data_IF_204092824655
#
_entry.id   IF_204092824655
#
_cell.length_a   1.000
_cell.length_b   1.000
_cell.length_c   1.000
_cell.angle_alpha   90.00
_cell.angle_beta   90.00
_cell.angle_gamma   90.00
#
_symmetry.space_group_name_H-M   'P 1'
#
loop_
_entity.id
_entity.type
_entity.pdbx_description
1 polymer ?
#
# COMPACT_ATOMS: atom_id res chain seq x y z
N UNK A 1 -4.75 -17.08 -21.02
CA UNK A 1 -6.72 -17.80 -21.15
C UNK A 1 -7.38 -16.43 -21.40
N UNK A 2 -8.91 -16.84 -21.16
CA UNK A 2 -10.01 -15.34 -20.94
C UNK A 2 -10.83 -16.15 -21.06
N UNK A 3 -11.98 -15.61 -19.87
CA UNK A 3 -13.49 -16.16 -20.04
C UNK A 3 -14.24 -15.64 -21.49
N UNK A 4 -13.83 -14.36 -21.98
CA UNK A 4 -14.86 -13.93 -22.66
C UNK A 4 -14.57 -13.57 -23.77
N UNK A 5 -15.16 -14.23 -25.32
CA UNK A 5 -14.75 -14.34 -26.58
C UNK A 5 -15.74 -14.16 -27.52
N UNK A 6 -15.48 -13.66 -29.12
CA UNK A 6 -16.70 -13.53 -29.42
C UNK A 6 -16.97 -14.55 -30.34
N UNK A 7 -17.93 -15.34 -30.68
CA UNK A 7 -18.71 -15.84 -32.01
C UNK A 7 -18.24 -15.96 -33.37
N UNK A 8 -18.59 -16.30 -34.39
CA UNK A 8 -18.11 -15.92 -35.74
C UNK A 8 -18.89 -15.10 -36.23
N UNK A 9 -20.32 -14.69 -35.49
CA UNK A 9 -21.14 -13.95 -36.01
C UNK A 9 -20.89 -12.29 -35.31
N UNK A 10 -19.79 -12.18 -34.46
CA UNK A 10 -19.42 -11.01 -33.58
C UNK A 10 -20.37 -10.95 -32.46
N UNK A 11 -20.92 -11.97 -31.85
CA UNK A 11 -21.69 -11.91 -30.79
C UNK A 11 -20.74 -12.23 -29.39
N UNK A 12 -20.73 -11.93 -28.46
CA UNK A 12 -20.48 -11.93 -27.17
C UNK A 12 -20.45 -13.02 -26.40
N UNK A 13 -19.31 -13.76 -26.54
CA UNK A 13 -19.79 -15.34 -25.46
C UNK A 13 -18.70 -15.26 -24.36
N UNK A 14 -19.40 -15.19 -23.09
CA UNK A 14 -19.26 -14.98 -21.75
C UNK A 14 -19.28 -16.47 -20.73
N UNK A 15 -17.94 -17.27 -20.59
CA UNK A 15 -18.22 -18.29 -19.87
C UNK A 15 -17.93 -18.20 -18.08
N UNK A 16 -18.17 -17.09 -17.78
CA UNK A 16 -18.60 -16.51 -15.99
C UNK A 16 -19.48 -17.11 -16.01
N UNK A 17 -19.49 -18.43 -15.11
CA UNK A 17 -20.44 -19.39 -14.04
C UNK A 17 -20.74 -20.37 -14.78
N UNK A 18 -19.44 -20.70 -16.33
CA UNK A 18 -19.65 -22.36 -16.97
C UNK A 18 -19.21 -23.12 -15.87
N UNK A 19 -19.09 -23.24 -14.78
CA UNK A 19 -18.52 -24.29 -13.80
C UNK A 19 -19.80 -24.67 -13.29
N UNK A 20 -21.18 -24.28 -13.64
CA UNK A 20 -22.05 -24.47 -13.22
C UNK A 20 -23.19 -25.11 -14.57
N UNK A 21 -22.69 -25.23 -15.76
CA UNK A 21 -23.08 -25.53 -16.90
C UNK A 21 -22.99 -27.22 -17.12
N UNK A 22 -23.95 -27.83 -17.27
CA UNK A 22 -23.82 -29.26 -17.67
C UNK A 22 -22.50 -29.61 -18.67
N UNK A 23 -22.24 -30.73 -18.54
CA UNK A 23 -20.74 -31.27 -19.78
C UNK A 23 -21.66 -31.24 -21.24
N UNK A 24 -22.70 -31.48 -21.57
CA UNK A 24 -23.59 -31.18 -22.60
C UNK A 24 -23.23 -29.61 -23.12
N UNK A 25 -23.97 -28.79 -22.26
CA UNK A 25 -24.07 -27.35 -22.78
C UNK A 25 -22.67 -27.02 -23.32
N UNK A 26 -21.68 -27.44 -22.18
CA UNK A 26 -19.60 -27.04 -22.62
C UNK A 26 -19.95 -27.70 -24.49
N UNK A 27 -20.46 -28.82 -24.75
CA UNK A 27 -20.17 -29.46 -25.58
C UNK A 27 -20.64 -28.95 -26.75
N UNK A 28 -21.94 -28.24 -26.53
CA UNK A 28 -23.18 -27.39 -27.71
C UNK A 28 -22.68 -26.03 -27.99
N UNK A 29 -21.85 -25.53 -27.20
CA UNK A 29 -21.32 -24.58 -26.88
C UNK A 29 -19.76 -24.82 -27.92
N UNK A 30 -19.19 -25.93 -27.57
CA UNK A 30 -17.60 -26.61 -28.24
C UNK A 30 -18.15 -26.52 -29.49
N UNK A 31 -19.43 -26.77 -30.40
CA UNK A 31 -19.49 -27.14 -31.52
C UNK A 31 -20.02 -26.02 -32.42
N UNK A 32 -20.32 -25.07 -31.79
CA UNK A 32 -20.46 -23.29 -32.04
C UNK A 32 -19.11 -22.35 -32.69
N UNK A 33 -17.89 -23.26 -32.48
CA UNK A 33 -16.76 -22.89 -32.97
C UNK A 33 -17.23 -22.14 -34.50
N UNK A 34 -15.98 -21.65 -34.65
CA UNK A 34 -14.67 -20.87 -34.64
C UNK A 34 -15.07 -19.82 -33.48
N UNK A 35 -14.28 -19.14 -32.31
CA UNK A 35 -14.37 -18.79 -31.37
C UNK A 35 -13.03 -17.57 -32.15
N UNK A 36 -13.23 -15.92 -31.51
CA UNK A 36 -12.39 -15.25 -31.69
C UNK A 36 -11.95 -14.36 -30.40
N UNK A 37 -10.39 -14.45 -30.32
CA UNK A 37 -10.11 -13.16 -28.93
C UNK A 37 -10.24 -11.66 -29.42
N UNK A 38 -11.47 -11.16 -28.31
CA UNK A 38 -12.00 -9.70 -28.91
C UNK A 38 -11.00 -8.53 -28.94
N UNK A 39 -9.47 -8.68 -28.41
CA UNK A 39 -8.13 -8.24 -28.83
C UNK A 39 -7.70 -7.99 -29.68
N UNK A 40 -7.55 -9.62 -29.63
CA UNK A 40 -6.26 -9.83 -31.17
C UNK A 40 -7.27 -10.61 -32.26
N UNK A 41 -8.27 -10.40 -32.45
CA UNK A 41 -9.13 -11.28 -33.12
C UNK A 41 -8.76 -12.51 -34.36
N UNK A 42 -7.66 -12.92 -33.35
CA UNK A 42 -7.22 -14.69 -33.63
C UNK A 42 -7.75 -15.74 -33.53
N UNK A 43 -7.78 -16.40 -33.48
CA UNK A 43 -8.79 -17.79 -33.42
C UNK A 43 -8.66 -18.28 -31.71
N UNK A 44 -9.41 -18.63 -30.75
CA UNK A 44 -9.26 -19.37 -29.72
C UNK A 44 -10.21 -19.99 -29.44
N UNK A 45 -9.21 -21.83 -28.68
CA UNK A 45 -9.99 -22.92 -28.16
C UNK A 45 -11.17 -22.80 -27.14
N UNK A 46 -12.35 -23.61 -27.42
CA UNK A 46 -12.85 -23.52 -25.68
C UNK A 46 -12.33 -24.70 -25.22
N UNK A 47 -11.88 -24.31 -24.04
CA UNK A 47 -11.03 -25.77 -23.56
C UNK A 47 -11.86 -25.86 -21.98
N UNK A 48 -12.45 -26.91 -21.81
CA UNK A 48 -12.69 -27.14 -20.66
C UNK A 48 -12.50 -29.19 -19.86
N UNK A 49 -12.38 -29.06 -18.77
CA UNK A 49 -12.09 -30.42 -17.95
C UNK A 49 -12.60 -30.67 -16.69
N UNK A 50 -12.66 -32.01 -16.28
CA UNK A 50 -12.57 -32.52 -15.27
C UNK A 50 -12.76 -31.40 -13.91
N UNK A 51 -11.59 -31.02 -13.76
CA UNK A 51 -10.75 -30.07 -12.61
C UNK A 51 -9.98 -29.21 -12.89
N UNK A 52 -10.49 -28.27 -14.38
CA UNK A 52 -10.28 -27.19 -14.77
C UNK A 52 -11.32 -26.42 -15.27
N UNK A 53 -11.24 -24.67 -14.57
CA UNK A 53 -12.45 -24.24 -15.58
C UNK A 53 -12.43 -24.17 -16.52
N UNK A 54 -13.57 -24.05 -17.34
CA UNK A 54 -14.05 -23.65 -18.64
C UNK A 54 -13.38 -22.06 -19.03
N UNK A 55 -12.19 -22.11 -20.20
CA UNK A 55 -11.89 -20.93 -20.48
C UNK A 55 -11.75 -20.76 -22.04
N UNK A 56 -11.43 -19.67 -22.57
CA UNK A 56 -10.61 -20.15 -24.10
C UNK A 56 -9.40 -19.60 -24.01
N UNK A 57 -8.87 -20.06 -24.94
CA UNK A 57 -7.34 -20.07 -24.82
C UNK A 57 -6.88 -20.08 -26.51
N UNK A 58 -6.05 -18.97 -26.68
CA UNK A 58 -4.87 -18.69 -27.63
C UNK A 58 -4.56 -20.15 -28.73
N UNK A 59 -4.43 -20.56 -29.72
CA UNK A 59 -3.16 -21.73 -30.33
C UNK A 59 -2.36 -21.27 -29.51
N UNK A 60 -1.03 -22.37 -29.32
CA UNK A 60 0.51 -22.34 -29.25
C UNK A 60 1.18 -21.42 -29.92
N UNK A 61 2.18 -20.74 -29.97
CA UNK A 61 2.53 -19.55 -30.80
C UNK A 61 1.50 -18.24 -31.31
N UNK A 62 0.44 -18.11 -30.65
CA UNK A 62 -0.62 -16.89 -31.36
C UNK A 62 0.09 -15.53 -30.17
N UNK A 63 0.47 -14.35 -30.26
CA UNK A 63 1.36 -13.43 -29.76
C UNK A 63 -0.29 -12.41 -29.77
N UNK A 64 -1.13 -12.39 -28.56
CA UNK A 64 -1.70 -11.41 -28.39
C UNK A 64 -1.47 -10.37 -27.44
N UNK A 65 -2.10 -8.74 -28.17
CA UNK A 65 -1.17 -8.03 -27.84
C UNK A 65 -1.29 -7.37 -26.11
N UNK A 66 -2.75 -7.46 -25.79
CA UNK A 66 -3.51 -7.89 -24.45
C UNK A 66 -2.63 -8.86 -23.22
N UNK A 67 -2.53 -9.76 -23.86
CA UNK A 67 -1.79 -10.73 -22.47
C UNK A 67 -0.59 -10.32 -22.02
N UNK A 68 -0.66 -10.04 -21.23
CA UNK A 68 0.79 -9.27 -20.60
C UNK A 68 1.48 -10.48 -19.49
N UNK A 69 1.07 -11.31 -19.35
CA UNK A 69 1.20 -12.51 -18.56
C UNK A 69 0.17 -14.14 -19.07
N UNK A 70 0.82 -15.54 -18.69
CA UNK A 70 0.64 -16.22 -19.09
C UNK A 70 -0.43 -16.77 -17.61
N UNK A 71 -2.00 -16.73 -17.85
CA UNK A 71 -2.84 -16.64 -17.02
C UNK A 71 -2.71 -18.37 -16.46
N UNK A 72 -3.16 -18.10 -15.68
CA UNK A 72 -2.50 -19.49 -14.37
C UNK A 72 -4.55 -20.17 -13.86
N UNK A 73 -4.56 -21.04 -13.70
CA UNK A 73 -5.98 -21.66 -13.17
C UNK A 73 -6.13 -20.95 -11.57
N UNK A 74 -5.03 -20.24 -11.24
CA UNK A 74 -5.10 -19.60 -9.94
C UNK A 74 -5.72 -18.17 -10.28
N UNK A 75 -4.94 -17.23 -11.36
CA UNK A 75 -5.63 -16.27 -11.64
C UNK A 75 -7.28 -16.34 -11.87
N UNK A 76 -7.19 -17.25 -13.21
CA UNK A 76 -8.62 -17.27 -13.75
C UNK A 76 -10.06 -17.58 -12.00
N UNK A 77 -9.55 -18.48 -11.42
CA UNK A 77 -10.25 -18.72 -10.19
C UNK A 77 -10.63 -16.86 -9.62
N UNK A 78 -9.26 -16.37 -9.46
CA UNK A 78 -9.28 -15.69 -8.52
C UNK A 78 -10.05 -14.11 -9.30
N UNK A 79 -9.75 -14.12 -10.44
CA UNK A 79 -10.40 -13.20 -11.56
C UNK A 79 -11.84 -13.21 -11.71
N UNK A 80 -12.49 -14.49 -11.43
CA UNK A 80 -13.84 -14.98 -11.20
C UNK A 80 -14.22 -14.89 -9.74
N UNK A 81 -13.31 -15.23 -8.77
CA UNK A 81 -14.19 -15.22 -7.81
C UNK A 81 -14.66 -13.90 -7.59
N UNK A 82 -13.65 -12.60 -7.67
CA UNK A 82 -13.72 -10.82 -8.11
C UNK A 82 -15.04 -10.67 -9.17
N UNK A 83 -15.12 -10.94 -9.61
CA UNK A 83 -16.50 -10.57 -10.26
C UNK A 83 -17.60 -10.76 -9.73
N UNK A 84 -17.31 -12.20 -9.35
CA UNK A 84 -18.72 -13.03 -8.71
C UNK A 84 -19.13 -11.81 -7.47
N UNK A 85 -17.94 -11.97 -6.74
CA UNK A 85 -18.23 -10.76 -5.52
C UNK A 85 -18.92 -9.23 -5.88
N UNK A 86 -18.38 -8.73 -7.12
CA UNK A 86 -18.94 -7.48 -7.16
C UNK A 86 -20.53 -7.40 -7.61
N UNK A 87 -21.08 -8.89 -8.49
CA UNK A 87 -22.20 -9.20 -9.10
C UNK A 87 -22.61 -9.61 -7.63
N UNK A 88 -22.69 -10.30 -6.48
CA UNK A 88 -23.34 -10.96 -5.51
C UNK A 88 -23.92 -9.22 -4.94
N UNK A 89 -23.28 -8.25 -4.97
CA UNK A 89 -23.61 -6.68 -4.27
C UNK A 89 -24.48 -6.10 -5.50
N UNK A 90 -25.00 -6.43 -6.05
CA UNK A 90 -26.00 -6.00 -7.41
C UNK A 90 -24.81 -5.12 -8.13
N UNK A 91 -23.37 -4.64 -8.75
CA UNK A 91 -22.72 -3.95 -9.36
C UNK A 91 -23.14 -4.44 -11.02
N UNK A 92 -23.35 -3.10 -11.61
CA UNK A 92 -23.28 -3.56 -13.02
C UNK A 92 -21.45 -3.68 -13.43
N UNK A 93 -21.09 -5.17 -13.58
CA UNK A 93 -19.53 -5.57 -13.71
C UNK A 93 -19.74 -6.56 -15.21
N UNK A 94 -18.48 -6.03 -15.63
CA UNK A 94 -18.13 -6.59 -16.82
C UNK A 94 -17.04 -7.52 -17.04
N UNK A 95 -16.56 -8.77 -17.52
CA UNK A 95 -15.74 -9.77 -17.33
C UNK A 95 -14.45 -8.78 -18.57
N UNK A 96 -13.43 -8.93 -18.44
CA UNK A 96 -12.65 -8.98 -19.87
C UNK A 96 -13.11 -8.25 -20.63
N UNK A 97 -13.55 -6.81 -20.44
CA UNK A 97 -14.17 -6.07 -21.85
C UNK A 97 -13.27 -5.60 -22.18
N UNK A 98 -12.58 -5.63 -23.31
CA UNK A 98 -11.96 -5.00 -24.37
C UNK A 98 -12.33 -3.43 -24.46
N UNK A 99 -11.01 -2.70 -24.50
CA UNK A 99 -10.98 -1.01 -24.12
C UNK A 99 -10.27 -0.65 -25.39
N UNK A 100 -11.02 -0.82 -26.83
CA UNK A 100 -10.32 -0.40 -27.64
C UNK A 100 -9.38 1.08 -27.53
N UNK A 101 -9.92 2.16 -27.20
CA UNK A 101 -9.15 3.75 -27.18
C UNK A 101 -8.03 3.19 -26.35
N UNK A 102 -7.65 2.12 -25.67
CA UNK A 102 -6.85 2.53 -24.61
C UNK A 102 -5.92 0.82 -24.88
N UNK A 103 -6.14 0.32 -25.70
CA UNK A 103 -5.81 -1.32 -26.23
C UNK A 103 -5.73 -2.01 -24.98
N UNK A 104 -6.39 -1.80 -23.95
CA UNK A 104 -6.45 -2.76 -22.95
C UNK A 104 -7.78 -3.53 -22.35
N UNK A 105 -7.14 -4.30 -21.97
CA UNK A 105 -8.62 -5.29 -20.83
C UNK A 105 -8.47 -5.79 -19.89
N UNK A 106 -9.22 -4.84 -18.95
CA UNK A 106 -8.91 -5.24 -17.66
C UNK A 106 -9.87 -6.39 -17.08
N UNK A 107 -9.45 -6.94 -15.89
CA UNK A 107 -10.16 -8.08 -15.48
C UNK A 107 -11.61 -7.88 -14.98
N UNK A 108 -11.52 -6.92 -14.51
CA UNK A 108 -13.45 -6.55 -14.42
C UNK A 108 -13.35 -5.10 -14.18
N UNK A 109 -14.57 -4.86 -15.50
CA UNK A 109 -14.89 -3.44 -15.27
C UNK A 109 -16.19 -3.22 -14.93
N UNK A 110 -16.25 -2.53 -13.69
CA UNK A 110 -17.64 -1.86 -12.95
C UNK A 110 -17.73 -0.62 -12.91
N UNK A 111 -19.14 -1.03 -12.62
CA UNK A 111 -19.92 1.08 -11.59
C UNK A 111 -19.68 0.58 -10.06
N UNK A 112 -19.77 2.10 -9.63
CA UNK A 112 -20.17 1.94 -7.78
C UNK A 112 -20.47 3.27 -8.07
N UNK A 113 -21.47 3.99 -7.88
CA UNK A 113 -21.72 5.64 -7.80
C UNK A 113 -21.84 6.09 -9.14
N UNK A 114 -21.02 7.13 -9.17
CA UNK A 114 -20.65 7.71 -10.83
C UNK A 114 -19.22 7.52 -11.05
N UNK A 115 -18.79 6.66 -10.56
CA UNK A 115 -17.37 6.18 -10.97
C UNK A 115 -17.32 4.73 -11.52
N UNK A 116 -16.40 4.65 -12.49
CA UNK A 116 -16.04 3.37 -13.56
C UNK A 116 -14.89 3.03 -12.94
N UNK A 117 -14.48 1.45 -12.53
CA UNK A 117 -13.38 1.33 -12.11
C UNK A 117 -12.89 -0.13 -12.81
N UNK A 118 -11.21 0.15 -12.90
CA UNK A 118 -10.84 -1.25 -13.39
C UNK A 118 -10.37 -2.23 -12.49
N UNK A 119 -10.96 -3.49 -12.42
CA UNK A 119 -10.21 -4.51 -10.62
C UNK A 119 -9.58 -4.92 -11.62
N UNK A 120 -8.03 -5.30 -11.13
CA UNK A 120 -7.07 -5.67 -11.73
C UNK A 120 -6.73 -7.14 -10.69
N UNK A 121 -6.49 -8.54 -11.16
CA UNK A 121 -6.07 -9.15 -10.12
C UNK A 121 -4.76 -9.61 -10.66
N UNK A 122 -3.41 -9.26 -9.72
CA UNK A 122 -2.14 -9.22 -10.57
C UNK A 122 -1.61 -11.02 -9.65
N UNK A 123 -1.12 -11.83 -10.80
CA UNK A 123 -0.72 -13.33 -10.32
C UNK A 123 0.64 -13.39 -10.34
N UNK A 124 1.72 -12.73 -11.66
CA UNK A 124 2.90 -12.73 -11.78
C UNK A 124 3.57 -11.17 -11.82
N UNK A 125 4.63 -11.16 -12.25
CA UNK A 125 5.48 -10.00 -11.97
C UNK A 125 5.56 -9.48 -13.46
N UNK A 126 4.69 -7.93 -13.11
CA UNK A 126 5.37 -7.16 -14.53
C UNK A 126 6.16 -5.92 -14.26
N UNK A 127 6.48 -5.44 -15.55
CA UNK A 127 7.57 -4.26 -15.51
C UNK A 127 6.83 -2.97 -14.91
N UNK A 128 7.62 -2.39 -14.19
CA UNK A 128 7.24 -0.62 -13.53
C UNK A 128 6.29 0.12 -14.75
N UNK A 129 7.09 -0.17 -16.00
CA UNK A 129 6.48 0.81 -17.55
C UNK A 129 5.55 0.25 -17.68
N UNK A 130 4.80 -1.14 -18.02
CA UNK A 130 3.86 -1.62 -18.25
C UNK A 130 2.75 -1.22 -16.85
N UNK A 131 2.64 -1.64 -15.51
CA UNK A 131 2.14 -0.82 -14.79
C UNK A 131 1.42 0.02 -14.66
N UNK A 132 2.56 1.17 -15.23
CA UNK A 132 2.33 2.97 -15.43
C UNK A 132 1.07 3.22 -16.48
N UNK A 133 1.54 2.09 -17.78
CA UNK A 133 1.22 2.45 -18.72
C UNK A 133 -0.57 2.43 -18.72
N UNK A 134 -0.67 0.94 -18.44
CA UNK A 134 -2.39 0.82 -18.23
C UNK A 134 -2.81 1.31 -17.18
N UNK A 135 -1.97 2.16 -15.41
CA UNK A 135 -3.11 3.34 -14.97
C UNK A 135 -3.24 4.28 -15.84
N UNK A 136 -2.10 4.66 -16.28
CA UNK A 136 -2.65 6.06 -17.54
C UNK A 136 -3.59 5.93 -18.61
N UNK A 137 -3.18 4.89 -18.89
CA UNK A 137 -4.48 4.21 -19.81
C UNK A 137 -5.74 4.56 -19.27
N UNK A 138 -6.12 3.98 -18.02
CA UNK A 138 -7.67 4.05 -17.64
C UNK A 138 -8.23 5.14 -17.02
N UNK A 139 -6.74 6.25 -16.19
CA UNK A 139 -7.33 7.35 -15.97
C UNK A 139 -7.30 8.29 -17.28
N UNK A 140 -6.92 7.97 -18.58
CA UNK A 140 -7.13 8.75 -19.76
C UNK A 140 -9.22 8.79 -19.94
N UNK A 141 -9.17 7.26 -19.61
CA UNK A 141 -10.89 7.03 -19.79
C UNK A 141 -11.38 7.37 -18.48
N UNK A 142 -10.78 8.86 -17.80
CA UNK A 142 -12.02 8.46 -16.43
C UNK A 142 -11.70 7.44 -15.58
N UNK A 143 -11.61 6.15 -15.75
CA UNK A 143 -11.79 4.84 -15.06
C UNK A 143 -10.33 4.63 -14.16
N UNK A 144 -10.83 4.37 -12.50
CA UNK A 144 -10.47 4.29 -11.21
C UNK A 144 -9.82 2.89 -11.34
N UNK A 145 -8.59 2.85 -11.47
CA UNK A 145 -7.62 1.52 -11.18
C UNK A 145 -7.61 1.03 -9.73
N UNK A 146 -8.36 0.01 -9.73
CA UNK A 146 -8.14 -1.39 -8.05
C UNK A 146 -7.05 -2.34 -8.74
N UNK A 147 -6.32 -2.30 -8.05
CA UNK A 147 -5.32 -3.21 -7.87
C UNK A 147 -4.93 -4.75 -6.51
N UNK A 148 -5.17 -5.92 -7.03
CA UNK A 148 -4.90 -6.93 -6.03
C UNK A 148 -4.14 -8.07 -6.27
N UNK A 149 -3.29 -8.05 -5.38
CA UNK A 149 -2.09 -9.45 -5.52
C UNK A 149 -2.40 -10.67 -5.36
N UNK A 150 -1.91 -11.27 -5.99
CA UNK A 150 -2.20 -12.80 -5.71
C UNK A 150 -1.15 -13.27 -4.19
N UNK A 151 -2.13 -13.77 -3.04
CA UNK A 151 -1.59 -13.90 -2.07
C UNK A 151 -0.46 -14.36 -1.68
N UNK A 152 0.19 -15.05 -2.66
CA UNK A 152 1.41 -16.12 -3.17
C UNK A 152 2.58 -15.47 -3.06
N UNK A 153 2.52 -13.95 -3.15
CA UNK A 153 3.09 -12.95 -3.16
C UNK A 153 3.57 -12.37 -1.73
N UNK A 154 3.03 -12.37 -1.08
CA UNK A 154 3.37 -12.25 0.05
C UNK A 154 4.28 -13.15 0.91
N UNK A 155 5.00 -12.33 1.86
CA UNK A 155 6.20 -13.01 2.21
C UNK A 155 6.22 -12.23 3.97
N UNK A 156 5.44 -13.23 4.94
CA UNK A 156 5.49 -12.69 6.53
C UNK A 156 6.68 -13.49 7.24
N UNK A 157 7.46 -12.48 7.89
CA UNK A 157 8.61 -12.82 8.24
C UNK A 157 7.99 -14.12 9.40
N UNK A 158 8.64 -14.94 9.33
CA UNK A 158 8.65 -15.73 10.65
C UNK A 158 9.14 -15.72 12.30
N UNK A 159 9.93 -14.75 11.97
CA UNK A 159 10.33 -14.67 13.44
C UNK A 159 10.29 -12.98 14.05
N UNK A 160 9.78 -12.47 13.15
CA UNK A 160 9.32 -10.87 13.59
C UNK A 160 7.66 -10.59 13.16
N UNK A 161 6.63 -11.34 13.90
CA UNK A 161 5.24 -10.90 13.57
C UNK A 161 4.97 -9.39 13.04
N UNK A 162 3.96 -8.78 12.46
CA UNK A 162 3.83 -7.20 11.95
C UNK A 162 4.78 -7.25 10.90
N UNK A 163 5.64 -7.48 10.53
CA UNK A 163 6.96 -7.35 9.67
C UNK A 163 6.37 -8.45 8.29
N UNK A 164 6.19 -7.86 7.46
CA UNK A 164 6.46 -8.05 5.53
C UNK A 164 7.81 -7.95 4.70
N UNK A 165 7.76 -8.80 3.99
CA UNK A 165 8.79 -8.32 3.07
C UNK A 165 8.07 -8.21 1.84
N UNK A 166 8.46 -6.63 1.10
CA UNK A 166 8.04 -6.13 0.48
C UNK A 166 8.98 -5.67 -0.51
N UNK A 167 9.23 -6.26 -1.99
CA UNK A 167 9.87 -5.45 -3.42
C UNK A 167 8.97 -4.66 -3.65
N UNK A 168 9.77 -4.21 -4.63
CA UNK A 168 9.33 -2.49 -5.57
C UNK A 168 8.44 -3.00 -6.01
N UNK A 169 8.38 -4.10 -6.61
CA UNK A 169 7.21 -4.67 -7.42
C UNK A 169 5.74 -4.66 -6.58
N UNK A 170 5.63 -5.27 -5.41
CA UNK A 170 4.51 -5.19 -4.16
C UNK A 170 4.26 -3.53 -3.70
N UNK A 171 5.07 -3.13 -3.76
CA UNK A 171 5.17 -1.36 -3.69
C UNK A 171 4.29 -0.36 -4.65
N UNK A 172 4.24 -1.50 -5.80
CA UNK A 172 3.36 -0.54 -7.13
C UNK A 172 1.98 -0.41 -6.75
N UNK A 173 1.43 -1.25 -5.82
CA UNK A 173 0.30 -1.78 -5.61
C UNK A 173 -0.36 -1.19 -4.76
N UNK A 174 0.59 0.10 -3.58
CA UNK A 174 -0.06 0.51 -2.29
C UNK A 174 -0.49 1.59 -3.19
N UNK A 175 -2.16 1.95 -2.70
CA UNK A 175 -3.32 2.97 -3.61
C UNK A 175 -3.71 3.53 -2.06
N UNK A 176 -4.15 4.23 -1.92
CA UNK A 176 -5.06 5.30 -1.45
C UNK A 176 -6.48 4.92 -1.68
N UNK A 177 -7.51 4.35 -1.14
CA UNK A 177 -8.64 4.20 -1.19
C UNK A 177 -9.21 6.02 -0.68
N UNK A 178 -10.32 6.80 -1.72
CA UNK A 178 -10.41 8.00 -1.34
C UNK A 178 -11.14 8.26 -0.28
N UNK A 179 -11.24 7.81 0.98
CA UNK A 179 -11.17 7.67 2.21
C UNK A 179 -10.47 7.48 3.06
N UNK A 180 -8.79 6.85 2.64
CA UNK A 180 -7.83 6.44 3.80
C UNK A 180 -6.93 7.54 3.49
N UNK A 181 -6.29 7.73 4.56
CA UNK A 181 -5.34 8.80 4.29
C UNK A 181 -3.37 8.37 4.23
N UNK A 182 -3.62 7.51 4.35
CA UNK A 182 -2.61 6.18 4.53
C UNK A 182 -2.61 5.22 3.92
N UNK A 183 -1.95 4.79 2.62
CA UNK A 183 -1.98 3.37 1.48
C UNK A 183 -1.58 2.14 1.76
N UNK A 184 -2.51 1.24 0.94
CA UNK A 184 -2.75 -0.19 1.56
C UNK A 184 -2.38 -0.73 0.18
N UNK A 185 -2.37 -2.25 0.56
CA UNK A 185 -1.83 -3.24 -0.10
C UNK A 185 -2.79 -4.75 0.01
N UNK A 186 -3.69 -4.19 -1.11
CA UNK A 186 -4.39 -5.67 -1.13
C UNK A 186 -3.92 -6.78 -1.98
N UNK A 187 -4.35 -8.16 -1.20
CA UNK A 187 -3.88 -9.14 -1.60
C UNK A 187 -5.41 -10.04 -1.23
N UNK A 188 -5.44 -11.33 -2.39
CA UNK A 188 -6.52 -12.54 -2.43
C UNK A 188 -5.91 -13.46 -2.67
N UNK A 189 -6.41 -14.51 -1.80
CA UNK A 189 -6.28 -15.87 -1.92
C UNK A 189 -7.27 -16.84 -2.45
N UNK A 190 -7.18 -16.80 -4.05
CA UNK A 190 -8.32 -17.83 -4.14
C UNK A 190 -8.75 -19.52 -3.40
N UNK A 191 -7.58 -19.84 -2.96
CA UNK A 191 -7.51 -21.24 -2.03
C UNK A 191 -8.39 -21.09 -1.14
N UNK A 192 -8.28 -19.74 -0.27
CA UNK A 192 -8.93 -19.69 1.04
C UNK A 192 -10.08 -18.60 0.93
N UNK A 193 -10.49 -17.61 -0.23
CA UNK A 193 -11.25 -16.86 -0.49
C UNK A 193 -11.09 -15.80 0.56
N UNK A 194 -10.22 -15.41 1.08
CA UNK A 194 -9.71 -14.35 2.08
C UNK A 194 -8.99 -13.14 1.24
N UNK A 195 -9.75 -12.24 1.27
CA UNK A 195 -8.72 -10.82 1.45
C UNK A 195 -7.80 -10.62 2.19
N UNK A 196 -6.53 -10.40 2.01
CA UNK A 196 -5.77 -9.85 3.01
C UNK A 196 -5.21 -8.34 3.02
N UNK A 197 -5.18 -7.56 3.61
CA UNK A 197 -5.13 -6.07 3.32
C UNK A 197 -3.45 -5.93 3.64
N UNK A 198 -2.78 -5.03 3.51
CA UNK A 198 -1.43 -4.54 4.84
C UNK A 198 -1.86 -3.11 4.57
N UNK A 199 -1.75 -2.55 5.84
CA UNK A 199 -2.07 -1.02 6.65
C UNK A 199 -0.66 -0.23 7.20
N UNK A 200 -0.90 0.56 6.81
CA UNK A 200 0.21 1.89 7.27
C UNK A 200 1.75 0.78 7.35
N UNK A 201 2.43 0.63 6.15
CA UNK A 201 3.40 0.12 6.11
C UNK A 201 4.73 1.02 6.09
N UNK A 202 5.92 1.01 7.05
CA UNK A 202 6.27 1.53 7.72
C UNK A 202 7.86 0.83 7.26
N UNK A 203 8.57 1.47 6.01
CA UNK A 203 9.81 0.91 5.89
C UNK A 203 10.45 0.76 6.83
N UNK A 204 11.12 -0.71 6.92
CA UNK A 204 12.38 -0.48 7.87
C UNK A 204 13.79 -0.98 6.98
N UNK A 205 13.59 -1.29 6.16
CA UNK A 205 14.90 -1.04 4.57
C UNK A 205 13.90 -1.19 3.36
N UNK A 206 14.91 -1.41 2.67
CA UNK A 206 14.50 -1.41 0.77
C UNK A 206 13.28 -2.83 0.42
N UNK A 207 13.89 -3.64 1.38
CA UNK A 207 12.70 -4.94 1.48
C UNK A 207 11.68 -5.54 3.12
N UNK A 208 12.27 -5.02 3.94
CA UNK A 208 11.81 -5.30 5.11
C UNK A 208 10.60 -4.02 5.42
N UNK A 209 9.84 -4.10 6.04
CA UNK A 209 8.51 -2.84 6.47
C UNK A 209 7.83 -3.55 7.19
N UNK A 210 7.04 -2.71 8.53
CA UNK A 210 5.76 -3.03 9.12
C UNK A 210 5.09 -2.58 8.71
N UNK A 211 3.98 -3.99 8.83
CA UNK A 211 2.53 -3.21 8.84
C UNK A 211 1.33 -4.31 9.15
N UNK A 212 0.57 -3.48 9.13
CA UNK A 212 -1.17 -3.82 10.26
C UNK A 212 -1.19 -5.07 9.10
N UNK A 213 -1.64 -6.50 9.74
CA UNK A 213 -2.02 -7.16 8.44
C UNK A 213 -3.22 -7.92 8.58
N UNK A 214 -4.67 -7.60 8.18
CA UNK A 214 -6.21 -8.54 7.75
C UNK A 214 -6.20 -9.26 7.24
N UNK A 215 -7.06 -9.66 7.54
CA UNK A 215 -7.39 -11.08 7.06
C UNK A 215 -8.99 -11.41 6.53
N UNK A 216 -9.46 -10.70 5.72
CA UNK A 216 -11.10 -10.72 5.69
C UNK A 216 -11.60 -12.05 4.45
N UNK A 217 -13.05 -12.43 5.30
CA UNK A 217 -13.72 -13.82 4.13
C UNK A 217 -14.20 -12.92 3.00
N UNK A 218 -14.07 -13.54 1.87
CA UNK A 218 -15.06 -12.86 0.64
C UNK A 218 -16.25 -12.58 0.73
N UNK A 219 -17.18 -13.69 1.42
CA UNK A 219 -18.90 -13.60 1.57
C UNK A 219 -18.98 -12.99 2.85
N UNK A 220 -17.91 -12.00 3.46
CA UNK A 220 -18.14 -11.15 4.41
C UNK A 220 -18.29 -9.76 4.50
N UNK A 221 -17.25 -8.91 3.43
CA UNK A 221 -16.75 -8.16 2.73
C UNK A 221 -17.64 -7.77 1.40
N UNK A 222 -17.82 -6.34 1.96
CA UNK A 222 -18.16 -5.28 0.25
C UNK A 222 -17.48 -4.27 -0.49
N UNK A 223 -18.22 -3.66 -0.95
CA UNK A 223 -17.13 -2.87 -1.79
C UNK A 223 -17.09 -1.91 -0.91
N UNK A 224 -18.03 -1.03 -0.47
CA UNK A 224 -18.20 -0.66 0.20
C UNK A 224 -17.33 -0.22 1.26
N UNK A 225 -17.51 -1.64 2.18
CA UNK A 225 -15.74 -1.98 3.01
C UNK A 225 -14.73 -1.84 3.07
N UNK A 226 -14.49 -1.86 1.40
CA UNK A 226 -13.02 -1.52 0.46
C UNK A 226 -13.09 0.00 0.70
N UNK A 227 -13.87 0.15 0.72
CA UNK A 227 -13.78 1.94 0.52
C UNK A 227 -13.95 2.65 1.78
N UNK A 228 -14.50 1.98 2.40
CA UNK A 228 -14.50 3.01 4.04
C UNK A 228 -12.88 2.50 4.88
N UNK A 229 -12.75 4.30 5.61
CA UNK A 229 -11.74 4.44 6.27
C UNK A 229 -11.91 3.07 7.07
N UNK A 230 -10.73 2.48 7.06
CA UNK A 230 -10.29 1.42 7.98
C UNK A 230 -9.16 1.98 8.95
N UNK A 231 -9.34 1.59 10.17
CA UNK A 231 -8.09 2.54 11.10
C UNK A 231 -7.34 1.37 12.03
N UNK A 232 -6.88 0.20 11.58
CA UNK A 232 -6.56 -0.50 12.37
C UNK A 232 -5.33 0.22 12.88
N UNK A 233 -5.12 -0.44 14.19
CA UNK A 233 -4.18 -0.44 14.92
C UNK A 233 -2.59 -0.70 14.44
N UNK A 234 -1.70 -0.88 14.82
CA UNK A 234 0.02 -1.17 14.74
C UNK A 234 -0.36 -2.47 16.14
N UNK A 235 0.30 -3.25 16.11
CA UNK A 235 0.54 -4.55 17.32
C UNK A 235 1.40 -3.71 18.57
N UNK A 236 0.31 -3.66 19.55
CA UNK A 236 0.81 -3.09 20.75
C UNK A 236 2.70 -2.74 21.35
N UNK A 237 3.20 -4.06 20.88
CA UNK A 237 4.87 -4.56 20.24
C UNK A 237 5.30 -3.37 19.31
N UNK A 238 4.83 -2.67 18.91
CA UNK A 238 5.37 -1.67 17.95
C UNK A 238 6.31 -1.11 18.23
N UNK A 239 6.48 -0.15 19.47
CA UNK A 239 7.57 0.32 19.74
C UNK A 239 8.97 -0.35 20.05
N UNK A 240 8.81 -1.31 20.86
CA UNK A 240 9.85 -2.30 21.29
C UNK A 240 10.18 -2.97 19.98
N UNK A 241 9.77 -3.39 19.21
CA UNK A 241 9.96 -4.14 17.70
C UNK A 241 11.22 -2.96 16.94
N UNK A 242 10.40 -1.83 17.01
CA UNK A 242 11.05 -0.44 16.24
C UNK A 242 12.37 0.01 17.04
N UNK A 243 12.49 -0.34 17.98
CA UNK A 243 13.81 0.03 18.96
C UNK A 243 14.58 -1.09 18.32
N UNK A 244 14.33 -2.55 18.70
CA UNK A 244 15.21 -3.73 18.40
C UNK A 244 16.00 -3.54 17.10
N UNK A 245 14.68 -2.96 15.89
CA UNK A 245 15.26 -2.61 14.89
C UNK A 245 16.37 -2.07 14.79
N UNK A 246 15.96 -0.82 15.62
CA UNK A 246 17.14 0.38 16.07
C UNK A 246 18.62 -0.30 15.81
N UNK A 247 18.07 -1.00 17.32
CA UNK A 247 19.46 -1.44 17.42
C UNK A 247 20.11 -2.15 16.51
N UNK A 248 19.88 -3.37 15.43
CA UNK A 248 19.90 -4.09 14.67
C UNK A 248 20.85 -3.10 13.68
N UNK A 249 20.13 -2.17 12.99
CA UNK A 249 21.07 -0.99 11.96
C UNK A 249 22.43 -0.71 12.71
N UNK A 250 22.32 -0.12 13.72
CA UNK A 250 23.43 0.59 14.59
C UNK A 250 24.69 -1.05 14.90
N UNK A 251 23.86 -2.17 15.18
CA UNK A 251 24.66 -3.53 14.58
C UNK A 251 25.71 -3.51 13.53
N UNK A 252 24.33 -3.40 12.41
CA UNK A 252 25.05 -4.18 11.01
C UNK A 252 25.24 -3.29 10.28
N UNK A 253 25.05 -1.87 10.27
CA UNK A 253 25.89 -0.69 9.33
C UNK A 253 26.85 -0.23 9.63
N UNK A 254 27.80 -0.13 8.85
CA UNK A 254 27.55 -0.81 7.38
C UNK A 254 28.41 -2.26 7.07
N UNK A 255 28.37 -3.28 7.38
CA UNK A 255 28.30 -4.35 7.25
C UNK A 255 28.29 -5.30 5.73
N UNK A 256 29.31 -5.72 5.05
CA UNK A 256 29.43 -5.66 3.43
C UNK A 256 28.69 -4.34 3.04
N UNK A 257 29.66 -3.33 2.85
CA UNK A 257 29.15 -2.45 2.04
C UNK A 257 28.81 -1.84 0.51
N UNK A 258 27.65 -2.65 0.23
CA UNK A 258 28.00 -2.43 -1.68
C UNK A 258 28.50 -0.81 -1.96
N UNK A 259 28.60 -0.72 -3.37
CA UNK A 259 28.88 1.00 -3.74
C UNK A 259 28.19 2.05 -3.09
N UNK A 260 26.71 1.50 -3.05
CA UNK A 260 26.10 2.75 -2.67
C UNK A 260 26.05 3.06 -1.17
N UNK A 261 26.16 2.01 -0.61
CA UNK A 261 26.55 2.36 0.80
C UNK A 261 28.19 2.61 1.46
N UNK A 262 28.95 2.28 0.45
CA UNK A 262 30.21 3.12 1.03
C UNK A 262 30.42 4.66 0.55
N UNK A 263 29.11 4.88 -0.16
CA UNK A 263 28.81 6.41 -0.66
C UNK A 263 28.27 7.19 0.41
N UNK A 264 27.84 6.22 0.59
CA UNK A 264 26.84 6.42 1.82
C UNK A 264 27.66 6.84 3.43
N UNK A 265 28.46 5.75 3.61
CA UNK A 265 29.46 5.91 4.67
C UNK A 265 30.55 6.84 4.23
N UNK A 266 31.05 7.14 3.39
CA UNK A 266 32.13 8.49 3.15
C UNK A 266 31.41 9.69 3.45
N UNK A 267 30.34 10.09 3.14
CA UNK A 267 29.10 11.24 3.46
C UNK A 267 29.23 11.43 4.85
N UNK A 268 28.99 10.44 5.32
CA UNK A 268 29.14 10.40 7.48
C UNK A 268 30.35 10.56 7.89
N UNK A 269 31.53 9.68 7.38
CA UNK A 269 32.46 9.84 7.69
C UNK A 269 32.95 11.74 7.91
N UNK A 270 32.82 12.09 6.16
CA UNK A 270 33.14 13.53 6.21
C UNK A 270 32.47 14.76 7.03
N UNK A 271 31.10 13.95 7.20
CA UNK A 271 30.51 14.86 8.56
C UNK A 271 31.26 14.41 10.12
N UNK A 272 32.36 13.26 10.16
CA UNK A 272 32.55 12.96 11.80
C UNK A 272 31.46 12.17 11.63
N UNK A 273 30.60 11.93 11.65
CA UNK A 273 29.64 10.58 11.74
C UNK A 273 30.36 9.36 11.22
N UNK A 274 30.38 7.98 12.72
CA UNK A 274 30.39 6.64 12.51
C UNK A 274 29.40 6.27 11.92
N UNK A 275 29.26 5.19 11.04
CA UNK A 275 27.77 5.10 9.69
C UNK A 275 26.88 4.38 11.12
N UNK A 276 28.14 3.09 12.13
CA UNK A 276 26.65 2.51 13.23
C UNK A 276 25.97 3.52 14.19
N UNK A 277 27.10 4.73 14.39
CA UNK A 277 26.90 5.62 15.32
C UNK A 277 25.79 6.94 14.91
N UNK A 278 24.50 7.12 13.79
CA UNK A 278 24.29 8.03 13.66
C UNK A 278 23.23 8.54 14.54
N UNK A 279 22.79 9.39 14.49
CA UNK A 279 22.15 10.44 15.53
C UNK A 279 20.92 10.21 16.25
N UNK A 280 21.07 9.58 17.39
CA UNK A 280 19.38 9.68 18.13
C UNK A 280 18.35 9.81 17.58
N UNK A 281 18.33 10.97 17.31
CA UNK A 281 17.24 11.64 16.43
C UNK A 281 16.77 11.21 14.95
N UNK A 282 17.59 10.18 14.50
CA UNK A 282 17.49 9.24 13.08
C UNK A 282 16.68 8.01 13.69
N UNK A 283 15.92 7.53 12.20
CA UNK A 283 15.41 5.97 12.53
C UNK A 283 14.45 6.10 12.53
N UNK A 284 13.78 6.93 13.20
CA UNK A 284 12.43 7.15 13.80
C UNK A 284 11.04 7.14 12.46
N UNK A 285 9.77 6.16 13.02
CA UNK A 285 8.93 6.23 12.17
C UNK A 285 8.02 7.50 11.96
N UNK A 286 7.74 7.50 10.71
CA UNK A 286 7.21 8.90 10.37
C UNK A 286 5.80 8.13 9.06
N UNK A 287 4.64 8.88 9.72
CA UNK A 287 3.38 8.38 8.50
C UNK A 287 3.97 8.63 7.33
N UNK A 288 4.42 9.36 6.63
CA UNK A 288 4.52 9.27 5.05
C UNK A 288 5.72 8.47 4.51
N UNK A 289 6.67 8.55 5.87
CA UNK A 289 7.86 7.26 5.44
C UNK A 289 8.13 6.18 4.54
N UNK A 290 6.87 5.83 4.32
CA UNK A 290 6.89 5.07 3.03
C UNK A 290 7.18 5.41 1.79
N UNK A 291 7.23 6.77 1.83
CA UNK A 291 7.72 7.28 0.24
C UNK A 291 9.45 7.62 -0.19
N UNK A 292 10.04 6.75 1.18
CA UNK A 292 10.97 6.20 1.13
C UNK A 292 11.72 5.02 0.74
N UNK A 293 12.30 4.55 -0.43
CA UNK A 293 13.10 3.22 -0.38
C UNK A 293 14.48 2.99 0.28
N UNK A 294 14.96 4.23 0.40
CA UNK A 294 15.95 4.33 1.42
C UNK A 294 15.51 3.76 3.14
N UNK A 295 16.16 3.46 4.20
CA UNK A 295 16.02 2.97 4.90
C UNK A 295 15.61 4.12 5.60
N UNK A 296 14.75 4.61 6.77
CA UNK A 296 14.75 5.29 7.93
C UNK A 296 16.45 6.60 8.53
N UNK A 297 16.25 5.57 8.92
CA UNK A 297 17.68 6.27 9.58
C UNK A 297 18.95 6.73 8.65
N UNK A 298 19.20 6.15 7.35
CA UNK A 298 19.67 6.93 6.43
C UNK A 298 19.11 8.42 6.22
N UNK A 299 18.07 8.02 5.33
CA UNK A 299 17.65 9.35 5.05
C UNK A 299 16.95 10.29 6.01
N UNK A 300 16.88 10.11 7.06
CA UNK A 300 16.88 11.28 8.34
C UNK A 300 18.39 11.90 8.38
N UNK A 301 19.24 10.47 8.82
CA UNK A 301 20.67 11.11 9.39
C UNK A 301 21.34 12.51 7.87
N UNK A 302 20.57 12.21 6.91
CA UNK A 302 21.22 13.08 5.66
C UNK A 302 20.21 14.01 5.97
N UNK A 303 18.57 14.29 6.11
CA UNK A 303 18.12 15.66 6.85
C UNK A 303 18.85 16.20 7.96
N UNK A 304 19.25 15.77 8.99
CA UNK A 304 20.48 16.19 10.13
C UNK A 304 21.58 16.71 9.81
N UNK A 305 22.22 16.23 8.62
CA UNK A 305 23.33 16.48 8.41
C UNK A 305 23.20 17.78 7.98
N UNK A 306 22.59 18.26 6.84
CA UNK A 306 22.11 19.16 6.22
C UNK A 306 22.27 20.14 7.48
N UNK A 307 20.86 20.22 8.32
CA UNK A 307 20.74 21.55 9.69
C UNK A 307 22.16 21.18 10.30
N UNK A 308 22.76 20.74 10.45
CA UNK A 308 24.11 20.41 11.16
C UNK A 308 25.31 21.56 10.67
N UNK A 309 25.21 21.29 9.22
CA UNK A 309 26.72 21.95 8.17
C UNK A 309 25.84 23.14 8.17
N UNK A 310 24.71 23.70 8.76
CA UNK A 310 24.18 25.17 8.87
C UNK A 310 23.82 25.60 9.95
N UNK A 311 24.50 25.35 11.49
CA UNK A 311 23.75 25.77 12.50
C UNK A 311 24.81 27.13 12.55
N UNK A 312 24.27 27.90 12.40
CA UNK A 312 24.26 29.46 12.70
C UNK A 312 24.78 30.38 11.46
N UNK A 313 23.82 29.62 10.60
CA UNK A 313 23.69 30.33 8.66
C UNK A 313 22.39 29.76 8.98
N UNK A 314 21.49 31.16 7.70
CA UNK A 314 20.16 30.83 7.39
C UNK A 314 19.78 29.55 6.42
N UNK A 315 19.08 28.62 7.14
CA UNK A 315 18.93 27.45 6.17
C UNK A 315 17.25 27.46 5.82
N UNK A 316 17.08 27.30 4.66
CA UNK A 316 15.54 27.04 4.27
C UNK A 316 15.28 25.99 3.89
N UNK A 317 13.54 25.09 3.58
CA UNK A 317 13.15 23.91 3.43
C UNK A 317 13.25 24.00 1.49
N UNK A 318 14.02 25.05 0.89
CA UNK A 318 13.47 25.35 -0.73
C UNK A 318 15.50 24.87 -0.35
N UNK A 319 16.50 25.20 0.00
CA UNK A 319 17.65 24.65 -0.04
C UNK A 319 17.88 23.11 0.51
N UNK A 320 17.63 23.00 1.71
CA UNK A 320 17.32 21.44 2.56
C UNK A 320 16.95 20.50 1.07
N UNK A 321 15.84 20.97 0.35
CA UNK A 321 15.25 20.14 -0.82
C UNK A 321 15.90 20.53 -2.16
N UNK A 322 17.01 21.23 -2.20
CA UNK A 322 17.54 21.44 -3.48
C UNK A 322 18.79 20.30 -3.11
N UNK A 323 19.57 20.33 -2.19
CA UNK A 323 20.71 19.40 -1.16
C UNK A 323 20.16 17.91 -1.62
N UNK A 324 19.21 17.74 -0.96
CA UNK A 324 18.44 16.26 -1.17
C UNK A 324 18.00 15.87 -2.48
N UNK A 325 18.15 16.80 -3.47
CA UNK A 325 17.70 15.87 -5.03
C UNK A 325 18.94 16.00 -5.47
N UNK A 326 20.47 16.51 -5.16
CA UNK A 326 21.60 16.01 -5.07
C UNK A 326 22.10 14.79 -4.97
N UNK A 327 21.59 14.13 -3.49
CA UNK A 327 21.87 13.03 -2.96
C UNK A 327 20.87 12.25 -3.55
N UNK A 328 19.74 12.40 -4.16
CA UNK A 328 18.72 12.01 -4.98
C UNK A 328 19.88 11.22 -6.23
N UNK A 329 20.09 12.55 -6.89
CA UNK A 329 20.63 12.41 -8.40
C UNK A 329 22.46 11.42 -8.26
N UNK A 330 22.63 11.76 -7.40
CA UNK A 330 23.90 10.86 -7.00
C UNK A 330 23.39 9.33 -6.58
N UNK A 331 22.55 8.96 -6.44
CA UNK A 331 22.28 7.62 -5.86
C UNK A 331 22.54 7.22 -4.36
N UNK A 332 22.50 8.18 -3.72
CA UNK A 332 22.69 7.90 -2.47
C UNK A 332 21.23 8.11 -1.21
N UNK A 333 19.88 8.66 -1.89
CA UNK A 333 19.58 8.46 -1.24
C UNK A 333 18.19 8.08 -2.55
N UNK A 334 16.82 7.16 -2.48
CA UNK A 334 15.85 6.72 -3.66
C UNK A 334 14.79 6.90 -3.20
N UNK A 335 14.01 7.91 -3.17
CA UNK A 335 12.31 7.92 -3.19
C UNK A 335 11.56 6.91 -3.88
N UNK A 336 10.64 6.59 -3.46
CA UNK A 336 10.07 5.52 -3.34
C UNK A 336 9.16 5.94 -4.59
N UNK A 337 8.48 4.82 -5.56
CA UNK A 337 7.37 5.25 -6.75
C UNK A 337 6.24 4.40 -6.62
N UNK A 338 5.47 5.63 -6.14
CA UNK A 338 3.86 5.07 -5.69
C UNK A 338 2.79 5.11 -6.91
N UNK A 339 2.89 4.88 -8.10
CA UNK A 339 1.89 5.32 -9.10
C UNK A 339 0.51 5.42 -8.61
N UNK A 340 -0.30 4.49 -7.52
CA UNK A 340 -1.45 4.45 -7.08
C UNK A 340 -1.88 5.51 -5.69
N UNK A 341 -0.56 6.05 -5.07
CA UNK A 341 -0.85 6.58 -3.92
C UNK A 341 -1.10 8.26 -4.05
N UNK A 342 -0.77 8.81 -5.62
CA UNK A 342 -1.87 10.39 -5.82
C UNK A 342 -0.20 10.89 -6.27
N UNK A 343 -0.30 12.34 -5.76
CA UNK A 343 1.14 13.28 -6.26
C UNK A 343 2.07 13.77 -5.06
N UNK A 344 2.04 12.68 -4.23
CA UNK A 344 2.85 13.21 -2.95
C UNK A 344 3.99 12.17 -2.99
N UNK A 345 5.41 13.16 -2.79
CA UNK A 345 6.74 12.87 -3.01
C UNK A 345 7.17 12.43 -1.72
N UNK A 346 8.45 12.48 -1.63
CA UNK A 346 9.63 12.47 -0.95
C UNK A 346 9.72 13.45 -0.09
N UNK A 347 9.13 14.73 -0.68
CA UNK A 347 9.57 16.11 0.58
C UNK A 347 7.92 15.94 1.17
N UNK A 348 7.02 15.39 1.45
CA UNK A 348 6.15 15.33 2.09
C UNK A 348 6.67 14.62 3.30
N UNK A 349 7.21 13.41 3.33
CA UNK A 349 7.99 12.83 4.25
C UNK A 349 9.00 13.66 5.04
N UNK A 350 9.72 14.07 4.34
CA UNK A 350 10.86 15.30 4.87
C UNK A 350 10.41 16.36 5.36
N UNK A 351 9.48 17.03 5.11
CA UNK A 351 8.14 17.94 5.80
C UNK A 351 7.82 17.68 6.68
N UNK A 352 7.31 16.26 7.23
CA UNK A 352 6.91 15.83 7.90
C UNK A 352 7.46 15.48 9.25
N UNK A 353 8.92 15.03 8.58
CA UNK A 353 9.81 14.47 9.50
C UNK A 353 10.19 16.67 10.17
N UNK A 354 10.48 17.04 9.74
CA UNK A 354 10.69 18.41 10.00
C UNK A 354 10.23 18.99 11.13
N UNK A 355 8.39 18.56 10.68
CA UNK A 355 7.63 19.16 11.67
C UNK A 355 8.07 18.45 13.04
N UNK A 356 7.88 16.60 13.05
CA UNK A 356 8.35 16.24 14.46
C UNK A 356 9.11 16.36 15.20
N UNK A 357 10.31 17.14 14.42
CA UNK A 357 12.15 17.19 15.18
C UNK A 357 11.31 18.86 15.55
N UNK A 358 10.07 19.99 15.35
CA UNK A 358 10.03 20.79 15.52
C UNK A 358 9.18 20.75 16.79
N UNK A 359 8.40 19.43 17.08
CA UNK A 359 7.54 19.45 18.06
C UNK A 359 8.20 18.67 19.62
N UNK A 360 9.36 18.63 19.21
CA UNK A 360 10.39 17.29 20.47
C UNK A 360 11.12 18.47 20.37
N UNK A 361 11.47 20.06 20.00
CA UNK A 361 11.96 21.06 20.14
C UNK A 361 13.50 21.20 20.15
N UNK A 362 13.66 20.09 18.75
CA UNK A 362 15.02 20.37 18.12
C UNK A 362 15.32 21.30 17.20
N UNK A 363 13.92 21.65 16.68
CA UNK A 363 13.68 23.12 15.40
C UNK A 363 12.88 23.60 15.56
N UNK A 364 13.37 24.58 15.34
CA UNK A 364 12.61 26.32 15.33
C UNK A 364 12.04 26.70 13.91
N UNK A 365 10.99 27.22 13.53
CA UNK A 365 10.99 27.57 12.13
C UNK A 365 10.51 28.96 12.34
N UNK A 366 11.65 29.82 11.58
CA UNK A 366 10.98 31.25 11.71
C UNK A 366 10.52 32.15 10.50
N UNK A 367 10.37 33.63 10.51
CA UNK A 367 9.73 33.98 9.05
C UNK A 367 10.51 34.00 8.16
N UNK A 368 10.01 33.91 7.26
CA UNK A 368 11.09 33.03 5.86
C UNK A 368 11.06 31.26 5.77
N UNK A 369 10.59 30.92 6.07
CA UNK A 369 11.13 29.44 6.27
C UNK A 369 12.18 29.33 6.64
N UNK A 370 13.32 30.21 7.24
CA UNK A 370 14.03 29.37 8.12
C UNK A 370 14.03 28.35 9.39
N UNK A 371 14.67 27.63 9.13
CA UNK A 371 15.35 26.39 9.38
C UNK A 371 15.97 26.70 10.81
N UNK A 372 15.91 26.60 11.66
CA UNK A 372 17.19 26.58 12.85
C UNK A 372 17.17 25.47 13.98
N UNK A 373 18.26 25.00 13.64
CA UNK A 373 18.51 24.02 15.26
C UNK A 373 19.00 24.53 16.78
N UNK A 374 17.92 24.20 17.52
CA UNK A 374 17.79 24.91 18.81
C UNK A 374 18.32 23.74 19.90
N UNK A 375 18.47 22.87 19.64
CA UNK A 375 18.86 21.84 20.87
C UNK A 375 19.96 20.70 19.85
N UNK A 376 21.16 20.58 20.50
CA UNK A 376 22.01 19.66 19.74
C UNK A 376 21.47 18.41 19.98
N UNK A 377 21.95 17.74 18.94
CA UNK A 377 21.61 15.96 18.42
C UNK A 377 21.99 15.60 19.32
N UNK A 378 21.95 14.29 19.45
CA UNK A 378 22.81 13.32 20.28
C UNK A 378 23.53 12.20 19.40
N UNK A 379 24.85 12.09 19.67
CA UNK A 379 25.76 11.08 19.37
C UNK A 379 25.56 10.24 20.11
N UNK A 380 25.42 8.96 20.26
CA UNK A 380 25.73 8.36 20.94
C UNK A 380 27.27 6.74 20.72
N UNK A 381 28.39 6.98 22.11
CA UNK A 381 29.96 6.62 21.68
C UNK A 381 29.73 5.29 21.98
N UNK A 382 29.23 4.91 22.37
CA UNK A 382 28.91 3.58 22.84
C UNK A 382 28.16 2.80 22.57
N UNK A 383 27.92 1.29 23.02
CA UNK A 383 26.75 0.49 22.42
C UNK A 383 25.43 0.58 23.73
N UNK A 384 26.13 0.99 24.83
CA UNK A 384 24.97 1.27 26.12
C UNK A 384 24.43 2.39 25.75
N UNK A 385 25.24 3.49 25.45
CA UNK A 385 24.68 5.13 25.22
C UNK A 385 23.86 4.95 24.54
N UNK A 386 24.01 3.70 23.35
CA UNK A 386 22.96 4.05 22.34
C UNK A 386 21.34 3.26 22.93
N UNK A 387 21.61 2.06 23.43
CA UNK A 387 20.81 1.76 23.93
C UNK A 387 19.52 2.75 24.93
N UNK A 388 20.50 3.61 26.17
CA UNK A 388 20.31 4.79 26.93
C UNK A 388 19.30 5.68 25.80
N UNK A 389 20.12 6.11 25.15
CA UNK A 389 19.81 7.12 24.08
C UNK A 389 18.14 7.00 23.65
N UNK A 390 17.90 6.21 22.62
CA UNK A 390 17.49 5.59 22.44
C UNK A 390 15.93 5.19 22.91
N UNK A 391 16.05 4.48 23.91
CA UNK A 391 14.93 4.32 24.89
C UNK A 391 14.51 5.52 25.36
N UNK A 392 15.78 6.70 26.21
CA UNK A 392 14.96 7.94 26.54
C UNK A 392 14.40 8.63 25.40
N UNK A 393 14.84 8.81 24.21
CA UNK A 393 14.25 9.52 22.80
C UNK A 393 12.65 8.67 22.74
N UNK A 394 12.39 7.76 22.90
CA UNK A 394 10.91 6.96 23.43
C UNK A 394 10.65 7.42 23.97
N UNK A 395 10.87 7.76 25.24
CA UNK A 395 10.21 8.01 26.56
C UNK A 395 9.40 9.55 26.53
N UNK A 396 10.96 10.09 25.52
CA UNK A 396 10.51 11.66 25.56
C UNK A 396 9.29 11.84 24.58
N UNK A 397 9.12 11.21 23.33
CA UNK A 397 8.56 10.58 22.46
C UNK A 397 6.28 10.65 22.82
N UNK A 398 6.46 9.85 24.02
CA UNK A 398 5.51 9.39 24.75
C UNK A 398 5.10 10.43 25.84
N UNK A 399 5.93 11.59 26.01
CA UNK A 399 5.69 12.31 26.97
C UNK A 399 5.31 14.00 26.26
N UNK A 400 5.64 13.79 25.19
CA UNK A 400 5.39 14.86 24.10
C UNK A 400 4.07 15.11 23.95
N UNK A 401 3.03 15.99 24.58
CA UNK A 401 1.26 15.96 24.15
C UNK A 401 1.25 16.44 22.22
N UNK A 402 1.58 17.00 22.02
CA UNK A 402 1.68 17.75 21.19
C UNK A 402 2.50 16.72 20.01
N UNK A 403 2.79 15.68 19.69
CA UNK A 403 3.34 14.48 19.30
C UNK A 403 1.63 13.46 19.63
N UNK A 404 1.05 13.16 20.10
CA UNK A 404 -0.16 12.45 19.84
C UNK A 404 -0.64 12.27 19.11
N UNK A 405 -0.85 13.44 17.95
CA UNK A 405 -1.88 12.71 16.53
C UNK A 405 -0.96 12.22 15.69
N UNK A 406 0.79 12.22 16.11
CA UNK A 406 1.55 11.18 15.21
C UNK A 406 1.71 10.15 15.62
N UNK A 407 2.10 9.59 17.24
CA UNK A 407 1.75 8.64 18.00
C UNK A 407 0.40 8.03 17.95
N UNK A 408 -0.80 8.34 18.47
CA UNK A 408 -1.93 7.88 17.81
C UNK A 408 -2.10 7.47 17.04
N UNK A 409 -1.61 8.10 15.89
CA UNK A 409 -1.71 7.59 13.94
C UNK A 409 -0.70 6.02 14.06
N UNK A 410 0.33 6.16 15.00
CA UNK A 410 1.00 4.82 14.78
C UNK A 410 0.65 3.44 16.18
N UNK A 411 0.25 3.93 17.09
CA UNK A 411 -0.12 3.19 18.36
C UNK A 411 -1.62 3.16 18.94
N UNK A 412 -2.00 3.58 18.28
CA UNK A 412 -4.26 3.88 18.51
C UNK A 412 -4.02 4.42 20.32
N UNK A 413 -4.42 5.43 20.60
CA UNK A 413 -5.39 6.13 21.59
C UNK A 413 -6.57 6.76 21.24
N UNK A 414 -7.87 5.92 21.20
CA UNK A 414 -8.93 6.65 21.55
C UNK A 414 -9.87 5.49 21.20
N UNK A 415 -9.82 4.22 21.18
CA UNK A 415 -11.26 2.93 21.44
C UNK A 415 -12.05 3.36 22.41
N UNK A 416 -11.62 4.06 23.07
CA UNK A 416 -12.39 3.87 24.35
C UNK A 416 -12.94 5.19 24.90
N UNK A 417 -12.57 6.61 24.22
CA UNK A 417 -13.26 7.64 24.02
C UNK A 417 -14.66 7.83 23.02
N UNK A 418 -14.59 6.81 22.32
CA UNK A 418 -15.03 7.10 20.65
C UNK A 418 -16.18 5.94 21.48
N UNK A 419 -15.96 4.54 22.28
CA UNK A 419 -17.01 4.20 23.24
C UNK A 419 -17.82 5.13 24.14
N UNK A 420 -17.04 5.79 25.03
CA UNK A 420 -18.21 6.74 25.64
C UNK A 420 -18.66 7.03 25.13
N UNK A 421 -18.30 7.84 23.96
CA UNK A 421 -19.59 9.02 23.65
C UNK A 421 -20.56 8.37 22.85
N UNK A 422 -20.07 7.09 22.29
CA UNK A 422 -21.22 5.98 21.34
C UNK A 422 -22.68 5.79 22.77
N UNK A 423 -21.73 5.29 24.50
CA UNK A 423 -22.69 5.36 25.22
C UNK A 423 -23.21 6.44 25.53
N UNK A 424 -22.47 7.51 25.69
CA UNK A 424 -23.56 8.97 26.11
C UNK A 424 -24.62 9.52 25.04
N UNK A 425 -24.27 9.13 23.61
CA UNK A 425 -25.32 9.36 22.77
C UNK A 425 -26.37 8.13 22.59
N UNK A 426 -26.07 6.94 22.97
CA UNK A 426 -27.13 6.06 23.02
C UNK A 426 -27.82 5.76 24.30
N UNK A 427 -27.12 6.61 25.37
CA UNK A 427 -28.10 6.93 26.63
C UNK A 427 -29.18 7.93 26.64
N UNK A 428 -28.56 9.01 26.10
CA UNK A 428 -29.58 10.10 25.48
C UNK A 428 -30.94 9.75 24.81
N UNK A 429 -30.69 8.74 23.75
CA UNK A 429 -32.10 8.29 23.16
C UNK A 429 -33.43 7.16 23.66
N UNK A 430 -32.26 6.78 25.49
CA UNK A 430 -33.48 5.65 26.02
C UNK A 430 -34.32 5.86 26.96
N UNK A 431 -34.76 7.83 27.24
CA UNK A 431 -34.99 8.12 28.44
C UNK A 431 -36.21 9.61 27.69
N UNK A 432 -37.03 9.41 26.19
CA UNK A 432 -38.12 9.96 26.30
C UNK A 432 -38.99 8.39 25.43
N UNK A 433 -39.81 7.71 26.71
CA UNK A 433 -40.92 7.40 26.25
C UNK A 433 -41.54 6.21 27.39
N UNK A 434 -41.99 7.01 28.39
CA UNK A 434 -43.43 6.21 28.67
C UNK A 434 -44.73 7.09 28.54
N UNK A 435 -45.41 7.11 27.55
CA UNK A 435 -46.42 7.50 27.87
C UNK A 435 -47.96 6.52 28.68
N UNK A 436 -48.18 7.42 29.43
CA UNK A 436 -49.88 6.49 29.43
C UNK A 436 -50.91 7.71 30.53
N UNK A 437 -51.55 7.99 29.74
CA UNK A 437 -52.81 8.40 30.06
C UNK A 437 -54.18 8.71 28.11
N UNK A 438 -54.55 7.78 28.86
CA UNK A 438 -56.31 8.27 28.09
C UNK A 438 -56.82 6.83 28.38
N UNK A 439 -57.84 6.77 29.85
CA UNK A 439 -59.39 6.78 29.70
C UNK A 439 -60.19 6.66 30.83
N UNK A 440 -61.35 7.56 30.53
CA UNK A 440 -62.43 7.50 31.24
C UNK A 440 -62.99 7.61 32.04
N UNK A 441 -63.87 8.72 32.38
CA UNK A 441 -65.40 8.08 33.13
C UNK A 441 -65.14 8.55 34.86
N UNK A 442 -64.95 9.46 35.09
CA UNK A 442 -66.34 10.27 36.09
C UNK A 442 -65.99 11.49 36.61
#
# INVERSE_FOLDING_TARGET
MLFVALSADGRTVSLAGAERWGKERLMDLKRQEPFFCPACRQEVVLRSGRYRLPHFAHRKGAACPVEHEPESERHLTGKRDLFAWLIRQGMEAKLEPYLPAIKQRPDVLFRHGPHLYALEYQCSTIDESLFRERNDGYRRLGIRPLWVLGAHHLRRSPKYSGEVQLSRFQWLFAHRAPHSAVPHIWYYSPETKRFIRLFRPLPLSVQRTFAAVDSILLSSFSFSDWMAPCPLPLSPTFWERWLERKKQWRRTFPLYPNQTVRRICADFYQAGIVPSLFPTEAGWPVPRGYLWETAPFIWQTYVLLFLLGKTGRPATAVSLFQWLDDKIRTGRLVPRRLPLVGRDTYREAVAEYLHWLSLLGYLRREEGDQLHLVKPLSFPSTVDQMIHQDAALLEQIHQTPTLSRYWEALEFQNAEKMSRKQEKMNGMVNNNSCIDYLDKEE
#
